data_IF_045480641802
#
_entry.id   IF_045480641802
#
_cell.length_a   1.000
_cell.length_b   1.000
_cell.length_c   1.000
_cell.angle_alpha   90.00
_cell.angle_beta   90.00
_cell.angle_gamma   90.00
#
_symmetry.space_group_name_H-M   'P 1'
#
loop_
_entity.id
_entity.type
_entity.pdbx_description
1 polymer ?
#
# COMPACT_ATOMS: atom_id res chain seq x y z
N UNK A 1 19.81 -4.53 -25.62
CA UNK A 1 20.04 -4.20 -23.88
C UNK A 1 19.73 -3.30 -24.03
N UNK A 2 20.25 -1.87 -24.64
CA UNK A 2 19.70 -0.59 -24.48
C UNK A 2 17.97 -0.44 -24.38
N UNK A 3 17.18 -1.23 -25.67
CA UNK A 3 16.04 -1.00 -25.23
C UNK A 3 15.17 -1.62 -24.65
N UNK A 4 15.62 -2.58 -23.83
CA UNK A 4 14.93 -3.01 -22.83
C UNK A 4 15.02 -2.41 -21.55
N UNK A 5 15.98 -1.61 -21.36
CA UNK A 5 16.26 -0.60 -20.19
C UNK A 5 15.69 0.71 -20.15
N UNK A 6 15.47 1.28 -21.41
CA UNK A 6 14.74 2.02 -21.61
C UNK A 6 13.28 1.65 -21.63
N UNK A 7 12.78 0.79 -21.54
CA UNK A 7 11.38 0.41 -22.04
C UNK A 7 11.11 -0.22 -20.02
N UNK A 8 11.76 -0.46 -19.43
CA UNK A 8 11.66 -0.47 -17.99
C UNK A 8 11.41 0.81 -17.12
N UNK A 9 12.55 1.90 -17.36
CA UNK A 9 12.60 3.20 -16.89
C UNK A 9 11.42 3.63 -16.90
N UNK A 10 10.92 3.63 -18.46
CA UNK A 10 9.68 4.68 -18.86
C UNK A 10 7.98 4.09 -18.19
N UNK A 11 8.24 2.82 -17.98
CA UNK A 11 7.23 1.92 -17.05
C UNK A 11 7.37 2.17 -15.44
N UNK A 12 8.60 1.99 -15.16
CA UNK A 12 8.68 2.63 -13.75
C UNK A 12 8.17 4.35 -13.39
N UNK A 13 8.66 5.23 -14.52
CA UNK A 13 7.82 6.37 -14.69
C UNK A 13 6.60 6.53 -14.16
N UNK A 14 6.07 5.93 -15.60
CA UNK A 14 4.53 5.62 -15.65
C UNK A 14 3.89 5.43 -14.45
N UNK A 15 4.29 4.27 -13.42
CA UNK A 15 3.61 3.67 -12.12
C UNK A 15 3.96 4.68 -10.97
N UNK A 16 5.26 5.29 -10.76
CA UNK A 16 5.52 6.23 -10.01
C UNK A 16 4.65 7.77 -10.04
N UNK A 17 4.25 8.04 -11.20
CA UNK A 17 3.68 9.56 -12.05
C UNK A 17 1.98 9.24 -11.56
N UNK A 18 1.79 7.81 -11.64
CA UNK A 18 0.25 7.14 -11.63
C UNK A 18 -0.39 7.07 -10.46
N UNK A 19 1.45 6.79 -9.57
CA UNK A 19 1.03 6.73 -7.80
C UNK A 19 0.17 7.84 -7.36
N UNK A 20 1.26 9.01 -7.71
CA UNK A 20 1.18 10.24 -7.13
C UNK A 20 -0.49 11.05 -7.64
N UNK A 21 -1.06 10.58 -9.13
CA UNK A 21 -2.14 11.05 -9.08
C UNK A 21 -2.97 10.36 -8.60
N UNK A 22 -3.17 9.11 -8.62
CA UNK A 22 -4.09 8.55 -7.35
C UNK A 22 -4.44 8.67 -6.15
N UNK A 23 -3.03 8.93 -5.57
CA UNK A 23 -3.10 9.36 -4.37
C UNK A 23 -3.71 11.03 -4.27
N UNK A 24 -3.76 11.83 -4.82
CA UNK A 24 -4.30 13.16 -5.16
C UNK A 24 -5.79 13.09 -5.80
N UNK A 25 -5.84 12.50 -6.61
CA UNK A 25 -7.45 12.78 -7.29
C UNK A 25 -8.13 11.20 -7.38
N UNK A 26 -7.84 10.21 -6.56
CA UNK A 26 -8.24 9.33 -6.92
C UNK A 26 -8.56 8.60 -8.18
N UNK A 27 -8.98 7.32 -8.40
CA UNK A 27 -9.45 6.23 -9.51
C UNK A 27 -10.01 7.09 -10.75
N UNK A 28 -11.44 7.61 -10.26
CA UNK A 28 -12.00 8.40 -11.53
C UNK A 28 -11.43 9.83 -11.94
N UNK A 29 -11.32 10.79 -10.71
CA UNK A 29 -10.14 11.92 -11.20
C UNK A 29 -8.79 12.03 -11.58
N UNK A 30 -8.04 10.70 -12.14
CA UNK A 30 -7.08 10.33 -11.99
C UNK A 30 -6.99 9.96 -14.23
N UNK A 31 -6.56 11.11 -14.90
CA UNK A 31 -6.99 10.98 -16.33
C UNK A 31 -5.61 10.22 -17.14
N UNK A 32 -5.56 8.83 -17.56
CA UNK A 32 -4.30 8.14 -18.29
C UNK A 32 -3.36 9.32 -19.21
N UNK A 33 -4.11 10.35 -19.88
CA UNK A 33 -3.55 11.13 -20.76
C UNK A 33 -2.82 12.34 -19.95
N UNK A 34 -3.33 13.10 -18.65
CA UNK A 34 -2.32 13.43 -17.67
C UNK A 34 -0.72 13.01 -17.20
N UNK A 35 -0.65 11.84 -16.68
CA UNK A 35 0.48 10.84 -16.84
C UNK A 35 1.41 11.02 -17.94
N UNK A 36 0.68 10.49 -18.88
CA UNK A 36 1.57 10.57 -20.01
C UNK A 36 2.00 11.68 -20.23
N UNK A 37 1.41 12.88 -20.66
CA UNK A 37 1.94 13.75 -20.53
C UNK A 37 3.11 14.42 -20.10
N UNK A 38 2.93 14.26 -18.75
CA UNK A 38 4.02 14.42 -17.61
C UNK A 38 5.46 13.48 -17.58
N UNK A 39 5.19 12.42 -17.87
CA UNK A 39 6.21 11.25 -18.56
C UNK A 39 6.51 11.73 -20.35
N UNK A 40 6.42 12.63 -20.67
CA UNK A 40 6.86 12.33 -22.24
C UNK A 40 6.25 11.38 -22.62
N UNK A 41 5.50 10.36 -22.84
CA UNK A 41 5.06 9.52 -23.25
C UNK A 41 3.72 9.76 -24.12
N UNK A 42 4.03 9.18 -25.85
CA UNK A 42 3.08 9.12 -26.78
C UNK A 42 1.90 8.28 -25.92
N UNK A 43 0.33 8.98 -26.41
CA UNK A 43 -0.95 8.13 -25.64
C UNK A 43 -0.64 6.28 -26.23
N UNK A 44 -0.50 6.14 -28.06
CA UNK A 44 -0.53 4.48 -27.97
C UNK A 44 0.29 4.17 -27.64
N UNK A 45 1.60 4.78 -26.82
CA UNK A 45 2.66 3.55 -26.19
C UNK A 45 1.97 3.45 -24.92
N UNK A 46 1.01 3.63 -24.24
CA UNK A 46 0.88 3.24 -22.95
C UNK A 46 0.23 1.99 -22.72
N UNK A 47 -0.19 1.16 -23.75
CA UNK A 47 -0.92 -0.05 -24.02
C UNK A 47 0.07 -0.77 -24.20
N UNK A 48 1.35 -0.60 -24.81
CA UNK A 48 2.65 -1.40 -25.29
C UNK A 48 3.01 -1.64 -23.37
N UNK A 49 2.40 -0.99 -22.45
CA UNK A 49 2.95 -1.66 -21.29
C UNK A 49 2.15 -2.09 -20.25
N UNK A 50 0.67 -1.91 -20.52
CA UNK A 50 -0.61 -1.94 -19.45
C UNK A 50 -1.86 -2.27 -20.92
N UNK A 51 -2.47 -3.29 -20.29
CA UNK A 51 -3.12 -3.81 -21.16
C UNK A 51 -4.89 -2.86 -20.53
N UNK A 52 -5.00 -2.04 -19.33
CA UNK A 52 -6.02 -1.50 -19.42
C UNK A 52 -5.66 -0.06 -18.17
N UNK A 53 -6.43 0.06 -18.12
CA UNK A 53 -6.53 1.26 -16.92
C UNK A 53 -6.67 0.14 -15.28
N UNK A 54 -7.17 -0.46 -15.60
CA UNK A 54 -7.55 -1.63 -14.08
C UNK A 54 -6.17 -2.56 -13.89
N UNK A 55 -5.50 -2.74 -15.18
CA UNK A 55 -3.95 -3.70 -15.10
C UNK A 55 -3.59 -2.45 -14.52
N UNK A 56 -3.18 -1.29 -15.42
CA UNK A 56 -2.44 -0.02 -14.36
C UNK A 56 -2.44 0.35 -13.01
N UNK A 57 -3.60 0.33 -12.34
CA UNK A 57 -3.85 0.56 -11.31
C UNK A 57 -3.65 -0.33 -10.24
N UNK A 58 -3.89 -1.17 -10.86
CA UNK A 58 -3.62 -2.82 -10.13
C UNK A 58 -1.84 -2.95 -9.74
N UNK A 59 -1.26 -2.28 -10.92
CA UNK A 59 -0.08 -2.81 -10.93
C UNK A 59 0.66 -1.88 -9.73
N UNK A 60 0.11 -0.71 -9.71
CA UNK A 60 0.17 0.55 -8.69
C UNK A 60 0.00 0.09 -7.27
N UNK A 61 -0.84 0.07 -6.96
CA UNK A 61 -1.25 -0.70 -6.33
C UNK A 61 -0.33 -1.94 -5.38
N UNK A 62 0.35 -2.60 -6.47
CA UNK A 62 0.90 -3.86 -5.99
C UNK A 62 2.78 -3.08 -5.53
N UNK A 63 2.96 -2.03 -6.56
CA UNK A 63 4.05 -0.92 -6.43
C UNK A 63 4.38 -0.79 -4.68
N UNK A 64 3.22 0.25 -4.47
CA UNK A 64 2.90 0.71 -2.85
C UNK A 64 2.98 -0.27 -1.92
N UNK A 65 2.43 -1.44 -1.91
CA UNK A 65 2.84 -2.05 -0.95
C UNK A 65 3.82 -2.91 -1.03
N UNK A 66 4.72 -2.96 -2.54
CA UNK A 66 6.41 -3.28 -1.88
C UNK A 66 6.96 -2.18 -1.41
N UNK A 67 6.48 -0.53 -1.47
CA UNK A 67 7.24 0.37 -1.09
C UNK A 67 7.23 0.20 0.53
N UNK A 68 5.11 -0.10 0.80
CA UNK A 68 5.30 -0.08 2.45
C UNK A 68 6.16 -1.42 3.14
N UNK A 69 6.29 -2.29 2.38
CA UNK A 69 6.84 -4.05 2.94
C UNK A 69 8.30 -3.60 3.07
N UNK A 70 9.07 -2.71 2.38
CA UNK A 70 10.83 -2.26 1.85
C UNK A 70 10.55 -1.50 2.80
N UNK A 71 9.79 -0.74 4.15
CA UNK A 71 9.67 0.37 5.05
C UNK A 71 9.39 -0.10 6.00
N UNK A 72 8.48 -1.67 6.40
CA UNK A 72 8.72 -2.13 7.23
C UNK A 72 9.22 -2.99 7.74
N UNK A 73 10.39 -3.70 6.68
CA UNK A 73 10.68 -5.00 7.29
C UNK A 73 12.54 -4.52 7.74
N UNK A 74 12.99 -3.59 7.40
CA UNK A 74 14.16 -2.70 8.27
C UNK A 74 14.09 -2.02 9.97
N UNK A 75 12.65 -1.93 10.15
CA UNK A 75 12.43 -1.38 11.00
C UNK A 75 12.06 -2.78 12.07
N UNK A 76 11.72 -3.56 11.91
CA UNK A 76 11.16 -5.22 12.49
C UNK A 76 12.28 -6.18 12.62
N UNK A 77 13.42 -5.94 11.79
CA UNK A 77 14.78 -6.53 12.23
C UNK A 77 15.60 -6.05 13.15
N UNK A 78 15.26 -4.79 13.28
CA UNK A 78 16.52 -4.33 14.20
C UNK A 78 16.36 -4.76 15.57
N UNK A 79 17.06 -6.01 16.15
CA UNK A 79 17.49 -6.57 17.37
C UNK A 79 17.25 -5.76 18.67
N UNK A 80 17.56 -4.56 18.23
CA UNK A 80 18.18 -3.96 19.96
C UNK A 80 16.26 -2.90 20.18
N UNK A 81 15.43 -2.57 18.89
CA UNK A 81 14.39 -1.52 19.07
C UNK A 81 13.60 -2.73 19.99
N UNK A 82 12.18 -2.31 20.58
CA UNK A 82 11.30 -3.05 21.43
C UNK A 82 9.94 -3.32 19.91
N UNK A 83 9.35 -3.46 20.23
CA UNK A 83 8.16 -3.38 19.92
C UNK A 83 7.21 -2.39 19.48
N UNK A 84 7.22 -1.37 20.51
CA UNK A 84 6.66 -0.64 21.01
C UNK A 84 7.04 0.47 20.45
N UNK A 85 9.12 0.75 20.44
CA UNK A 85 9.27 2.46 19.72
C UNK A 85 9.17 1.40 18.00
N UNK A 86 9.50 0.25 17.57
CA UNK A 86 9.01 0.28 16.31
C UNK A 86 7.94 0.51 15.98
N UNK A 87 6.68 0.63 16.78
CA UNK A 87 5.39 0.95 16.36
C UNK A 87 5.43 2.70 16.21
N UNK A 88 6.16 3.45 17.15
CA UNK A 88 6.06 4.76 17.13
C UNK A 88 7.07 5.28 15.85
N UNK A 89 8.44 4.76 15.55
CA UNK A 89 9.07 4.75 14.52
C UNK A 89 7.95 4.76 13.33
N UNK A 90 7.60 3.99 12.86
CA UNK A 90 6.39 3.45 12.24
C UNK A 90 5.46 4.28 11.76
N UNK A 91 4.64 4.89 13.24
CA UNK A 91 4.23 6.13 12.63
C UNK A 91 4.24 6.98 12.62
N UNK A 92 5.38 7.64 13.24
CA UNK A 92 6.05 9.41 13.03
C UNK A 92 6.41 8.84 11.49
N UNK A 93 6.85 8.05 10.75
CA UNK A 93 7.47 7.83 9.53
C UNK A 93 5.96 8.18 8.54
N UNK A 94 5.16 7.51 8.50
CA UNK A 94 3.74 7.58 8.17
C UNK A 94 3.48 9.06 8.21
N UNK A 95 3.38 9.76 9.62
CA UNK A 95 2.96 11.06 9.50
C UNK A 95 3.47 11.98 9.08
N UNK A 96 4.64 12.08 8.86
CA UNK A 96 5.99 12.68 8.28
C UNK A 96 5.89 12.73 7.19
N UNK A 97 5.50 11.48 5.98
CA UNK A 97 4.51 11.83 4.81
C UNK A 97 4.12 12.44 4.69
N UNK A 98 2.67 12.66 5.22
CA UNK A 98 1.57 13.06 5.29
C UNK A 98 1.59 14.60 5.56
N UNK A 99 2.68 14.87 6.27
CA UNK A 99 2.95 16.60 6.88
C UNK A 99 3.49 17.00 5.54
N UNK A 100 4.88 16.66 4.96
CA UNK A 100 5.48 16.49 3.75
C UNK A 100 4.99 16.68 2.38
N UNK A 101 3.81 16.13 2.47
CA UNK A 101 2.44 16.65 1.42
C UNK A 101 1.70 16.99 1.51
N UNK A 102 2.10 18.04 2.23
CA UNK A 102 0.65 18.91 3.05
C UNK A 102 -0.60 18.13 3.30
N UNK A 103 -0.83 17.30 3.66
CA UNK A 103 -1.96 16.41 3.86
C UNK A 103 -2.95 16.56 2.83
N UNK A 104 -1.95 16.81 1.38
CA UNK A 104 -2.75 16.80 0.00
C UNK A 104 -2.92 15.30 -0.30
N UNK A 105 -1.94 14.63 0.13
CA UNK A 105 -1.86 12.90 -0.47
C UNK A 105 -2.31 12.32 0.89
N UNK A 106 -3.47 11.16 0.87
CA UNK A 106 -3.88 10.19 2.02
C UNK A 106 -2.98 8.88 1.60
N UNK A 107 -3.57 7.82 2.26
CA UNK A 107 -3.36 6.50 1.96
C UNK A 107 -3.86 6.26 0.81
N UNK A 108 -2.97 5.86 -0.54
CA UNK A 108 -3.45 5.10 -1.65
C UNK A 108 -4.68 4.05 -1.28
N UNK A 109 -4.40 3.04 -0.98
CA UNK A 109 -5.53 2.35 -0.56
C UNK A 109 -6.70 2.80 0.28
N UNK A 110 -6.67 3.32 0.73
CA UNK A 110 -7.90 4.31 1.46
C UNK A 110 -8.68 5.25 0.58
N UNK A 111 -7.98 5.70 -0.06
CA UNK A 111 -8.66 6.83 -1.23
C UNK A 111 -9.17 6.04 -2.26
N UNK A 112 -8.88 5.03 -2.66
CA UNK A 112 -8.96 4.20 -3.93
C UNK A 112 -10.09 3.03 -3.12
N UNK A 113 -10.71 2.96 -1.91
CA UNK A 113 -11.15 1.57 -1.49
C UNK A 113 -12.76 2.77 -1.51
N UNK A 114 -12.94 3.63 -1.14
CA UNK A 114 -14.29 4.75 -1.76
C UNK A 114 -15.28 4.46 -3.23
N UNK A 115 -13.87 4.28 -4.00
CA UNK A 115 -14.30 4.80 -5.71
C UNK A 115 -14.23 3.10 -6.09
N UNK A 116 -13.14 2.25 -5.87
CA UNK A 116 -13.14 0.99 -6.31
C UNK A 116 -14.37 0.54 -6.15
N UNK A 117 -15.31 0.22 -6.58
CA UNK A 117 -16.38 -0.88 -6.45
C UNK A 117 -16.16 -2.04 -6.63
N UNK A 118 -17.47 -3.17 -7.25
CA UNK A 118 -17.01 -4.48 -7.42
C UNK A 118 -16.78 -5.02 -8.51
N UNK A 119 -17.06 -3.60 -9.73
CA UNK A 119 -16.33 -4.11 -11.08
C UNK A 119 -15.15 -4.06 -11.38
N UNK A 120 -14.11 -3.63 -10.54
CA UNK A 120 -12.37 -3.37 -10.54
C UNK A 120 -11.93 -4.68 -9.86
N UNK A 121 -12.39 -5.91 -10.08
CA UNK A 121 -11.63 -7.05 -9.31
C UNK A 121 -10.24 -7.23 -9.16
N UNK A 122 -9.27 -6.77 -9.94
CA UNK A 122 -7.83 -6.69 -9.99
C UNK A 122 -7.20 -5.71 -9.27
N UNK A 123 -7.99 -4.58 -8.96
CA UNK A 123 -7.56 -3.38 -8.07
C UNK A 123 -8.19 -3.99 -6.51
N UNK A 124 -9.05 -4.62 -6.57
CA UNK A 124 -9.70 -5.33 -5.43
C UNK A 124 -9.28 -6.14 -4.66
N UNK A 125 -8.71 -7.19 -5.47
CA UNK A 125 -7.16 -8.12 -5.22
C UNK A 125 -6.12 -7.30 -4.58
N UNK A 126 -5.77 -6.75 -5.22
CA UNK A 126 -4.41 -5.65 -4.94
C UNK A 126 -4.87 -4.78 -3.44
N UNK A 127 -5.57 -4.52 -3.64
CA UNK A 127 -5.89 -3.52 -2.04
C UNK A 127 -6.02 -4.63 -0.94
N UNK A 128 -7.21 -5.87 -1.16
CA UNK A 128 -7.04 -7.04 -0.46
C UNK A 128 -5.59 -7.35 0.18
N UNK A 129 -5.23 -7.57 -0.88
CA UNK A 129 -3.37 -8.30 -0.65
C UNK A 129 -2.73 -7.04 0.29
N UNK A 130 -2.73 -5.80 0.38
CA UNK A 130 -1.94 -4.65 0.60
C UNK A 130 -2.60 -4.56 2.04
N UNK A 131 -3.75 -4.72 2.29
CA UNK A 131 -4.59 -4.65 3.57
C UNK A 131 -3.99 -5.98 4.97
N UNK A 132 -3.90 -7.10 3.98
CA UNK A 132 -3.91 -8.30 5.10
C UNK A 132 -2.47 -8.45 5.14
N UNK A 133 -1.37 -8.07 4.04
CA UNK A 133 0.31 -7.63 4.40
C UNK A 133 0.31 -6.91 5.57
N UNK A 134 -0.43 -5.95 5.44
CA UNK A 134 -0.19 -4.73 6.90
C UNK A 134 -1.22 -5.56 8.05
N UNK A 135 -1.85 -6.12 7.88
CA UNK A 135 -2.48 -6.58 9.17
C UNK A 135 -1.86 -7.63 9.65
N UNK A 136 -1.14 -8.39 8.51
CA UNK A 136 0.00 -9.58 8.95
C UNK A 136 1.14 -9.09 9.96
N UNK A 137 1.66 -7.93 9.63
CA UNK A 137 2.76 -7.36 10.30
C UNK A 137 2.55 -6.92 11.29
N UNK A 138 1.27 -6.07 11.62
CA UNK A 138 1.03 -5.24 12.59
C UNK A 138 1.01 -6.38 13.88
N UNK A 139 -0.20 -7.50 13.56
CA UNK A 139 -0.30 -8.64 14.21
C UNK A 139 0.78 -9.49 14.62
N UNK A 140 1.55 -9.37 14.20
CA UNK A 140 3.26 -9.98 14.18
C UNK A 140 4.18 -9.07 15.51
N UNK A 141 3.93 -7.86 15.13
CA UNK A 141 4.93 -7.11 15.31
C UNK A 141 4.02 -6.98 17.20
N UNK A 142 2.74 -6.41 17.48
CA UNK A 142 1.57 -6.72 18.72
C UNK A 142 2.12 -7.82 19.37
N UNK A 143 2.04 -9.34 18.68
CA UNK A 143 2.90 -10.11 19.71
C UNK A 143 3.92 -10.33 20.25
N UNK A 144 4.56 -9.95 19.42
CA UNK A 144 6.14 -9.37 20.18
C UNK A 144 6.04 -8.99 21.20
N UNK A 145 5.46 -7.69 20.75
CA UNK A 145 5.75 -6.65 22.28
C UNK A 145 4.57 -7.06 23.19
N UNK A 146 3.82 -8.02 23.03
CA UNK A 146 3.13 -8.56 24.00
C UNK A 146 4.26 -9.78 25.10
N UNK A 147 4.90 -10.51 24.25
CA UNK A 147 5.70 -11.24 25.07
C UNK A 147 7.45 -10.63 25.51
N UNK A 148 7.36 -9.31 25.27
CA UNK A 148 8.97 -8.80 25.67
C UNK A 148 7.80 -7.88 26.43
N UNK A 149 6.81 -7.61 26.53
CA UNK A 149 6.16 -6.93 28.11
C UNK A 149 5.91 -5.41 27.68
N UNK A 150 6.50 -5.16 26.03
CA UNK A 150 6.43 -3.29 26.26
C UNK A 150 5.01 -3.16 25.54
N UNK A 151 4.00 -4.21 25.46
CA UNK A 151 2.45 -3.83 25.10
C UNK A 151 1.96 -4.53 25.94
N UNK A 152 0.65 -3.99 26.26
CA UNK A 152 -0.58 -5.07 27.42
C UNK A 152 -1.10 -6.71 26.57
N UNK A 153 -1.63 -7.51 27.59
CA UNK A 153 -1.48 -8.50 26.92
C UNK A 153 -3.58 -8.66 26.30
N UNK A 154 -3.68 -7.47 26.60
CA UNK A 154 -5.48 -7.22 26.63
C UNK A 154 -5.62 -6.63 25.62
N UNK A 155 -4.69 -5.67 25.04
CA UNK A 155 -5.09 -5.37 23.25
C UNK A 155 -4.91 -5.83 22.19
N UNK A 156 -4.16 -7.23 22.45
CA UNK A 156 -4.39 -8.13 21.09
C UNK A 156 -6.19 -8.87 20.86
N UNK A 157 -6.73 -8.72 21.70
CA UNK A 157 -8.36 -8.86 21.63
C UNK A 157 -9.16 -7.80 20.77
N UNK A 158 -8.73 -6.54 21.49
CA UNK A 158 -9.53 -5.47 21.30
C UNK A 158 -8.88 -5.22 19.49
N UNK A 159 -7.90 -5.05 19.24
CA UNK A 159 -7.36 -4.29 17.89
C UNK A 159 -7.61 -5.93 16.42
N UNK A 160 -7.76 -7.19 17.49
CA UNK A 160 -8.04 -8.35 16.45
C UNK A 160 -9.71 -8.04 16.06
N UNK A 161 -10.25 -7.92 17.23
CA UNK A 161 -11.62 -7.75 16.70
C UNK A 161 -12.46 -6.56 16.24
N UNK A 162 -11.57 -5.38 16.26
CA UNK A 162 -11.92 -3.95 15.72
C UNK A 162 -11.16 -4.21 14.22
N UNK A 163 -10.27 -4.92 13.61
CA UNK A 163 -9.47 -4.93 12.48
C UNK A 163 -10.37 -5.77 11.49
N UNK A 164 -10.18 -7.12 12.47
CA UNK A 164 -10.50 -8.63 11.72
C UNK A 164 -11.68 -8.54 11.68
N UNK A 165 -12.56 -8.15 11.89
CA UNK A 165 -14.04 -8.55 11.72
C UNK A 165 -14.49 -7.82 11.21
N UNK A 166 -14.10 -6.20 10.58
CA UNK A 166 -14.77 -5.19 10.21
C UNK A 166 -14.59 -5.30 8.69
N UNK A 167 -13.19 -6.02 8.10
CA UNK A 167 -12.85 -5.72 6.81
C UNK A 167 -12.00 -7.64 6.73
N UNK A 168 -12.25 -8.35 7.26
CA UNK A 168 -12.04 -9.63 7.12
C UNK A 168 -13.01 -10.66 7.09
N UNK A 169 -13.73 -10.92 5.88
CA UNK A 169 -14.80 -11.84 6.09
C UNK A 169 -14.40 -13.52 6.06
N UNK A 170 -14.17 -14.41 6.74
CA UNK A 170 -13.97 -15.66 6.87
C UNK A 170 -12.62 -16.15 6.48
N UNK A 171 -11.46 -16.38 7.49
CA UNK A 171 -10.14 -16.96 8.02
C UNK A 171 -10.34 -16.50 8.81
N UNK A 172 -10.90 -16.99 10.21
CA UNK A 172 -10.31 -17.03 11.82
C UNK A 172 -11.77 -18.07 13.07
N UNK A 173 -11.31 -18.86 12.33
CA UNK A 173 -12.14 -20.14 13.01
C UNK A 173 -11.24 -21.56 12.35
N UNK A 174 -10.63 -21.67 13.64
CA UNK A 174 -9.58 -22.83 13.53
C UNK A 174 -8.54 -22.93 14.50
N UNK A 175 -8.32 -22.29 15.84
CA UNK A 175 -7.55 -22.81 16.91
C UNK A 175 -8.16 -22.95 18.09
N UNK A 176 -8.44 -24.15 18.28
CA UNK A 176 -9.13 -24.37 19.75
C UNK A 176 -7.55 -25.17 20.19
#
# INVERSE_FOLDING_TARGET
>A
MVKAKRSSAVKEALLYEGMQQLAENGYHGTGIKKILDVVNVPKGSFYNYFESKEVYVAQIIHEYNQQSVQLFDPLTNKSEATAMETLETLYKHMLDKYVAAECQRGCLVGSLAAEVGHSLELCQKAMQQNVTNWQTRLASLIAQGQREGSIRAELYHYVCRTLFHRYGGAAATKAS
#
